data_IF_738965324199
#
_entry.id   IF_738965324199
#
_cell.length_a   1.000
_cell.length_b   1.000
_cell.length_c   1.000
_cell.angle_alpha   90.00
_cell.angle_beta   90.00
_cell.angle_gamma   90.00
#
_symmetry.space_group_name_H-M   'P 1'
#
loop_
_entity.id
_entity.type
_entity.pdbx_description
1 polymer ?
#
# COMPACT_ATOMS: atom_id res chain seq x y z
N UNK A 1 25.18 60.58 9.91
CA UNK A 1 25.56 58.82 9.01
C UNK A 1 24.67 57.73 10.01
N UNK A 2 23.38 57.63 9.23
CA UNK A 2 22.41 56.37 10.35
C UNK A 2 23.34 55.03 9.78
N UNK A 3 23.82 54.72 11.03
CA UNK A 3 24.16 53.42 11.26
C UNK A 3 23.36 52.12 10.62
N UNK A 4 23.86 51.48 9.25
CA UNK A 4 23.05 50.60 8.99
C UNK A 4 22.45 49.64 10.23
N UNK A 5 21.90 49.63 10.81
CA UNK A 5 21.10 48.22 11.86
C UNK A 5 21.63 46.77 10.84
N UNK A 6 22.73 46.58 11.56
CA UNK A 6 23.11 45.03 10.86
C UNK A 6 22.59 43.87 11.93
N UNK A 7 22.07 44.19 12.67
CA UNK A 7 21.38 42.50 13.60
C UNK A 7 20.66 42.10 12.59
N UNK A 8 19.70 42.49 12.03
CA UNK A 8 18.63 41.47 11.21
C UNK A 8 20.07 40.62 10.01
N UNK A 9 21.03 41.22 10.05
CA UNK A 9 21.75 40.33 9.01
C UNK A 9 22.39 39.29 9.54
N UNK A 10 22.80 39.91 10.58
CA UNK A 10 23.31 38.44 11.81
C UNK A 10 22.88 37.50 12.40
N UNK A 11 21.41 38.13 12.54
CA UNK A 11 20.53 36.56 13.12
C UNK A 11 20.19 36.01 12.10
N UNK A 12 19.66 36.45 10.72
CA UNK A 12 19.93 35.50 9.22
C UNK A 12 20.89 34.49 9.26
N UNK A 13 22.20 35.06 9.16
CA UNK A 13 23.47 34.35 8.91
C UNK A 13 23.46 33.16 10.27
N UNK A 14 23.53 33.73 11.65
CA UNK A 14 23.35 32.79 12.38
C UNK A 14 22.51 31.75 12.72
N UNK A 15 21.42 31.73 12.28
CA UNK A 15 20.42 30.73 12.07
C UNK A 15 20.28 30.16 10.87
N UNK A 16 20.82 30.48 9.61
CA UNK A 16 20.93 29.67 8.61
C UNK A 16 22.42 29.27 8.62
N UNK A 17 23.65 28.81 10.03
CA UNK A 17 24.77 28.28 10.14
C UNK A 17 23.89 27.04 10.87
N UNK A 18 23.13 27.36 12.19
CA UNK A 18 22.35 26.77 13.00
C UNK A 18 22.09 25.56 12.26
N UNK A 19 21.14 26.02 10.91
CA UNK A 19 20.51 25.17 10.00
C UNK A 19 21.48 24.01 9.37
N UNK A 20 22.51 24.53 8.78
CA UNK A 20 23.77 23.82 8.45
C UNK A 20 24.71 22.79 9.89
N UNK A 21 24.31 23.38 10.77
CA UNK A 21 25.67 22.50 11.80
C UNK A 21 24.51 21.47 12.33
N UNK A 22 22.85 21.53 12.33
CA UNK A 22 22.36 20.78 12.36
C UNK A 22 22.01 19.49 11.65
N UNK A 23 22.05 20.12 10.13
CA UNK A 23 22.06 18.72 9.17
C UNK A 23 23.03 18.22 9.16
N UNK A 24 24.25 18.39 9.29
CA UNK A 24 25.38 18.14 9.94
C UNK A 24 25.60 16.96 10.85
N UNK A 25 24.09 17.41 11.70
CA UNK A 25 24.41 16.02 13.02
C UNK A 25 23.61 14.95 12.64
N UNK A 26 22.97 14.49 11.43
CA UNK A 26 22.39 13.58 11.32
C UNK A 26 23.18 12.56 10.41
N UNK A 27 23.50 11.88 11.27
CA UNK A 27 24.13 10.62 10.67
C UNK A 27 23.30 9.72 10.08
N UNK A 28 24.35 8.71 8.97
CA UNK A 28 23.60 7.53 8.52
C UNK A 28 22.97 6.39 8.83
N UNK A 29 21.47 5.70 8.59
CA UNK A 29 21.28 4.63 9.38
C UNK A 29 21.71 3.51 9.20
N UNK A 30 22.73 3.20 8.08
CA UNK A 30 23.33 2.18 8.54
C UNK A 30 24.58 2.17 9.63
N UNK A 31 24.42 3.36 10.35
CA UNK A 31 25.42 3.83 11.44
C UNK A 31 24.42 3.84 12.74
N UNK A 32 23.18 4.23 12.56
CA UNK A 32 22.50 3.86 13.81
C UNK A 32 21.32 3.19 14.06
N UNK A 33 20.79 2.82 12.93
CA UNK A 33 19.69 1.94 13.11
C UNK A 33 20.45 0.29 13.10
N UNK A 34 20.60 -0.18 14.12
CA UNK A 34 21.38 -1.48 14.48
C UNK A 34 20.18 -2.60 13.88
N UNK A 35 20.18 -3.36 13.34
CA UNK A 35 19.27 -4.83 13.07
C UNK A 35 20.29 -6.08 12.88
N UNK A 36 19.77 -7.25 13.38
CA UNK A 36 20.10 -8.41 12.43
C UNK A 36 20.21 -8.33 11.18
N UNK A 37 20.94 -9.38 10.64
CA UNK A 37 21.00 -9.50 8.84
C UNK A 37 19.64 -9.97 8.70
N UNK A 38 18.48 -10.95 9.62
CA UNK A 38 17.04 -11.60 9.15
C UNK A 38 16.59 -10.40 8.95
N UNK A 39 16.60 -9.59 10.30
CA UNK A 39 15.62 -8.14 9.80
C UNK A 39 15.58 -7.19 8.80
N UNK A 40 17.04 -7.40 7.91
CA UNK A 40 17.23 -6.10 7.02
C UNK A 40 16.03 -6.39 6.26
N UNK A 41 16.23 -5.02 5.68
CA UNK A 41 15.63 -4.26 4.36
C UNK A 41 16.52 -4.97 3.24
N UNK A 42 15.86 -4.67 2.22
CA UNK A 42 16.26 -5.07 0.88
C UNK A 42 17.83 -4.04 0.48
N UNK A 43 18.97 -4.60 0.07
CA UNK A 43 19.94 -3.33 -0.05
C UNK A 43 19.40 -2.15 -1.32
N UNK A 44 18.43 -2.75 -2.27
CA UNK A 44 17.72 -1.68 -2.98
C UNK A 44 17.04 -0.92 -2.49
N UNK A 45 16.44 -1.18 -1.33
CA UNK A 45 15.36 -0.42 -0.59
C UNK A 45 16.56 0.72 0.14
N UNK A 46 17.27 0.02 1.13
CA UNK A 46 18.41 0.92 1.79
C UNK A 46 19.42 1.99 0.62
N UNK A 47 19.89 1.45 0.16
CA UNK A 47 20.44 2.67 -0.97
C UNK A 47 19.48 3.52 -1.71
N UNK A 48 18.57 3.23 -2.18
CA UNK A 48 17.92 4.36 -2.26
C UNK A 48 17.13 5.27 -1.76
N UNK A 49 16.87 4.80 0.17
CA UNK A 49 16.66 5.47 1.33
C UNK A 49 17.65 6.20 1.29
N UNK A 50 19.23 6.11 1.15
CA UNK A 50 20.26 6.78 1.69
C UNK A 50 20.28 7.64 0.38
N UNK A 51 20.32 7.37 -0.47
CA UNK A 51 20.71 8.48 -1.79
C UNK A 51 19.64 9.84 -1.68
N UNK A 52 18.06 9.34 -1.43
CA UNK A 52 17.10 10.15 -1.34
C UNK A 52 17.65 11.40 -0.30
N UNK A 53 18.60 10.80 0.73
CA UNK A 53 18.02 11.51 2.32
C UNK A 53 19.66 12.63 1.61
N UNK A 54 21.02 12.05 1.17
CA UNK A 54 22.31 12.32 0.84
C UNK A 54 21.65 13.65 -0.25
N UNK A 55 21.11 13.27 -1.63
CA UNK A 55 21.25 14.31 -2.43
C UNK A 55 20.23 15.05 -1.76
N UNK A 56 19.07 15.35 -0.44
CA UNK A 56 18.83 16.13 -0.40
C UNK A 56 19.13 17.52 0.87
N UNK A 57 20.44 16.85 1.24
CA UNK A 57 21.23 17.06 2.02
C UNK A 57 22.01 17.65 1.71
N UNK A 58 23.04 17.52 1.00
CA UNK A 58 23.52 18.26 -0.59
C UNK A 58 22.76 19.70 -1.13
N UNK A 59 21.36 19.29 -1.60
CA UNK A 59 21.03 20.62 -2.42
C UNK A 59 20.50 21.65 -1.15
N UNK A 60 20.24 21.29 0.10
CA UNK A 60 20.09 22.23 0.89
C UNK A 60 21.25 23.04 1.68
N UNK A 61 21.86 22.23 1.74
CA UNK A 61 23.16 22.64 2.51
C UNK A 61 23.87 23.81 1.41
N UNK A 62 23.85 23.37 0.17
CA UNK A 62 24.16 24.44 -1.03
C UNK A 62 22.95 25.75 -1.49
N UNK A 63 22.01 25.79 -1.16
CA UNK A 63 21.11 27.02 -0.76
C UNK A 63 21.07 27.49 0.16
N UNK A 64 21.59 26.83 1.56
CA UNK A 64 21.59 27.68 2.54
C UNK A 64 23.01 28.47 2.66
N UNK A 65 24.05 27.93 2.23
CA UNK A 65 25.23 28.21 1.63
C UNK A 65 25.16 29.95 0.77
N UNK A 66 24.38 29.60 -0.28
CA UNK A 66 23.99 30.43 -0.97
C UNK A 66 23.22 31.34 -0.53
N UNK A 67 22.17 31.14 0.35
CA UNK A 67 21.57 32.44 1.37
C UNK A 67 22.37 33.13 2.14
N UNK A 68 23.33 32.39 2.18
CA UNK A 68 23.76 33.04 3.38
C UNK A 68 25.38 34.32 3.01
N UNK A 69 25.22 33.90 1.69
CA UNK A 69 26.36 34.94 0.54
C UNK A 69 25.35 35.98 0.31
N UNK A 70 24.33 35.62 -0.28
CA UNK A 70 23.41 36.63 -0.69
C UNK A 70 22.94 37.61 0.26
N UNK A 71 22.76 37.04 1.50
CA UNK A 71 23.03 37.86 2.87
C UNK A 71 23.62 38.89 3.22
N UNK A 72 24.97 38.52 3.17
CA UNK A 72 26.44 39.29 3.36
C UNK A 72 26.38 40.42 1.92
N UNK A 73 26.24 39.80 1.37
CA UNK A 73 25.74 40.91 -0.14
C UNK A 73 24.56 42.20 0.00
N UNK A 74 23.78 41.76 0.68
CA UNK A 74 22.60 42.86 0.64
C UNK A 74 23.27 43.53 1.78
N UNK A 75 23.96 42.91 3.31
CA UNK A 75 24.63 43.77 3.92
C UNK A 75 25.19 44.78 3.61
N UNK A 76 26.33 44.81 3.09
CA UNK A 76 27.13 45.38 1.91
C UNK A 76 26.71 46.50 1.30
N UNK A 77 25.30 46.22 0.33
CA UNK A 77 24.41 46.99 -0.68
C UNK A 77 23.57 47.94 0.22
N UNK A 78 23.19 47.71 1.65
CA UNK A 78 22.16 48.68 2.65
C UNK A 78 21.09 48.01 1.74
N UNK A 79 20.54 46.70 1.49
CA UNK A 79 19.42 46.48 1.29
C UNK A 79 18.25 46.18 2.65
N UNK A 80 16.93 46.26 2.25
CA UNK A 80 15.88 45.81 3.00
C UNK A 80 16.11 44.44 3.76
N UNK A 81 16.48 44.01 5.18
CA UNK A 81 16.62 42.61 5.78
C UNK A 81 15.19 41.89 5.30
N UNK A 82 14.10 42.71 5.75
CA UNK A 82 12.59 41.71 6.31
C UNK A 82 12.13 41.20 4.38
N UNK A 83 13.12 41.52 3.54
CA UNK A 83 12.74 40.99 2.09
C UNK A 83 13.54 39.58 2.07
N UNK A 84 14.95 39.03 3.22
CA UNK A 84 15.16 38.31 2.97
C UNK A 84 14.77 36.93 3.94
N UNK A 85 14.18 37.70 5.22
CA UNK A 85 13.09 36.63 6.00
C UNK A 85 12.37 35.20 5.50
N UNK A 86 11.58 35.99 4.38
CA UNK A 86 10.69 35.60 3.77
C UNK A 86 11.21 34.22 2.58
N UNK A 87 12.46 34.55 2.30
CA UNK A 87 13.89 33.24 1.47
C UNK A 87 14.36 32.48 2.22
N UNK A 88 14.75 33.08 3.66
CA UNK A 88 14.96 32.40 4.86
C UNK A 88 14.04 31.13 5.54
N UNK A 89 12.77 31.72 5.32
CA UNK A 89 11.72 30.74 5.54
C UNK A 89 11.67 29.65 4.43
N UNK A 90 11.65 29.95 3.61
CA UNK A 90 11.85 29.04 2.41
C UNK A 90 12.84 28.02 2.85
N UNK A 91 14.12 28.25 3.00
CA UNK A 91 15.39 27.12 3.67
C UNK A 91 15.17 26.21 4.55
N UNK A 92 14.38 27.17 5.63
CA UNK A 92 13.79 26.22 6.83
C UNK A 92 12.44 25.39 6.73
N UNK A 93 11.75 25.70 5.98
CA UNK A 93 10.83 24.53 5.11
C UNK A 93 11.32 23.31 4.70
N UNK A 94 12.01 23.82 3.57
CA UNK A 94 13.26 22.58 3.11
C UNK A 94 13.67 22.05 3.72
N UNK A 95 14.46 22.81 5.08
CA UNK A 95 14.87 21.79 6.19
C UNK A 95 13.60 20.91 6.63
N UNK A 96 12.61 20.97 7.22
CA UNK A 96 11.93 20.58 7.69
C UNK A 96 11.45 19.31 7.26
N UNK A 97 11.47 19.82 5.68
CA UNK A 97 10.57 18.68 5.05
C UNK A 97 11.98 17.54 5.00
N UNK A 98 13.35 17.83 5.22
CA UNK A 98 14.24 16.21 5.10
C UNK A 98 14.25 15.58 6.35
N UNK A 99 13.62 16.44 7.11
CA UNK A 99 13.86 15.63 8.49
C UNK A 99 12.32 14.77 8.58
N UNK A 100 11.33 15.47 8.20
CA UNK A 100 9.93 14.83 8.10
C UNK A 100 10.36 13.46 7.00
N UNK A 101 10.85 13.86 6.42
CA UNK A 101 11.43 12.58 5.47
C UNK A 101 12.37 11.60 6.10
N UNK A 102 13.35 11.87 7.01
CA UNK A 102 14.27 10.95 7.61
C UNK A 102 12.98 10.36 8.84
N UNK A 103 12.30 10.47 9.33
CA UNK A 103 11.53 10.16 10.27
C UNK A 103 10.32 9.31 9.71
N UNK A 104 9.88 9.29 8.61
CA UNK A 104 9.48 8.14 7.70
C UNK A 104 10.20 7.21 8.11
N UNK A 105 11.07 6.90 7.40
CA UNK A 105 12.07 6.08 7.68
C UNK A 105 12.84 5.26 8.37
N UNK A 106 12.84 6.33 9.71
CA UNK A 106 13.22 6.09 11.22
C UNK A 106 12.98 5.10 11.89
N UNK A 107 11.58 5.28 11.54
CA UNK A 107 10.35 4.62 12.26
C UNK A 107 10.40 2.92 11.17
N UNK A 108 10.47 3.17 10.36
CA UNK A 108 10.07 1.82 9.73
C UNK A 108 11.77 0.99 10.33
N UNK A 109 12.64 1.55 10.25
CA UNK A 109 13.82 1.06 10.36
C UNK A 109 14.59 0.56 12.14
N UNK A 110 13.86 1.71 12.55
CA UNK A 110 14.01 1.37 14.01
C UNK A 110 13.02 -0.12 14.90
N UNK A 111 12.35 -0.14 14.14
CA UNK A 111 10.99 -1.47 14.12
C UNK A 111 12.33 -2.83 13.71
N UNK A 112 12.82 -2.97 12.69
CA UNK A 112 13.96 -3.91 12.66
C UNK A 112 14.83 -4.11 13.73
N UNK A 113 14.90 -3.23 14.23
CA UNK A 113 15.46 -3.65 15.72
C UNK A 113 14.88 -4.31 17.12
N UNK A 114 13.45 -4.85 16.53
CA UNK A 114 12.87 -5.13 17.79
C UNK A 114 13.10 -6.64 17.07
N UNK A 115 12.81 -7.54 19.10
CA UNK A 115 12.91 -8.68 18.82
C UNK A 115 11.99 -9.60 18.39
N UNK A 116 12.44 -10.59 17.31
CA UNK A 116 11.56 -11.04 16.40
C UNK A 116 10.76 -10.28 15.67
N UNK A 117 10.40 -9.25 15.60
CA UNK A 117 9.43 -8.82 15.12
C UNK A 117 10.20 -8.06 13.71
N UNK A 118 11.48 -7.73 13.82
CA UNK A 118 12.08 -7.29 12.25
C UNK A 118 12.42 -8.05 11.52
N UNK A 119 12.16 -9.57 12.04
CA UNK A 119 12.37 -10.73 11.36
C UNK A 119 11.40 -10.72 10.30
N UNK A 120 10.09 -10.81 10.94
CA UNK A 120 8.96 -10.97 10.88
C UNK A 120 8.69 -9.76 9.53
N UNK A 121 8.64 -8.73 9.82
CA UNK A 121 8.80 -7.62 8.96
C UNK A 121 9.51 -7.67 7.39
N UNK A 122 10.46 -8.54 7.79
CA UNK A 122 11.55 -8.81 6.80
C UNK A 122 11.04 -10.00 5.61
N UNK A 123 10.06 -10.94 6.28
CA UNK A 123 9.27 -11.95 5.46
C UNK A 123 8.15 -11.37 5.08
N UNK A 124 7.46 -9.92 5.93
CA UNK A 124 6.20 -9.63 4.89
C UNK A 124 6.87 -8.76 3.75
N UNK A 125 8.23 -8.00 3.70
CA UNK A 125 8.73 -7.84 2.53
C UNK A 125 8.99 -8.99 1.31
N UNK A 126 9.55 -9.79 1.67
CA UNK A 126 9.60 -10.61 0.57
C UNK A 126 7.82 -10.81 -0.14
N UNK A 127 7.33 -10.69 0.84
CA UNK A 127 5.26 -11.60 0.46
C UNK A 127 4.97 -10.10 -0.66
N UNK A 128 5.42 -8.37 -0.03
CA UNK A 128 4.61 -7.69 -0.69
C UNK A 128 5.50 -7.63 -2.28
N UNK A 129 6.86 -8.30 -2.22
CA UNK A 129 7.32 -7.65 -3.29
C UNK A 129 6.99 -8.85 -4.40
N UNK A 130 6.77 -10.24 -3.67
CA UNK A 130 6.06 -11.50 -4.49
C UNK A 130 4.91 -10.56 -5.06
N UNK A 131 3.90 -9.93 -4.62
CA UNK A 131 2.76 -9.30 -5.05
C UNK A 131 2.76 -8.24 -6.59
N UNK A 132 3.94 -7.81 -6.77
CA UNK A 132 4.37 -6.94 -7.78
C UNK A 132 4.79 -7.78 -8.69
N UNK A 133 5.48 -8.98 -8.43
CA UNK A 133 6.59 -9.68 -9.15
C UNK A 133 6.06 -9.80 -10.59
N UNK A 134 4.70 -9.99 -10.89
CA UNK A 134 4.13 -10.31 -11.91
C UNK A 134 4.30 -9.38 -13.04
N UNK A 135 4.22 -7.82 -12.13
CA UNK A 135 4.32 -6.76 -13.33
C UNK A 135 5.78 -6.58 -13.17
N UNK A 136 6.85 -7.18 -13.39
CA UNK A 136 8.23 -7.20 -13.75
C UNK A 136 8.78 -6.80 -15.47
N UNK A 137 7.73 -6.89 -16.32
CA UNK A 137 8.08 -6.79 -17.38
C UNK A 137 7.39 -5.92 -17.67
N UNK A 138 6.20 -4.99 -17.37
CA UNK A 138 5.75 -3.37 -17.42
C UNK A 138 6.06 -2.95 -16.65
N UNK A 139 6.33 -2.41 -15.69
CA UNK A 139 7.32 -1.42 -14.83
C UNK A 139 8.57 -1.72 -14.31
N UNK A 140 9.37 -0.87 -13.73
CA UNK A 140 10.40 -1.23 -12.78
C UNK A 140 10.36 -1.36 -11.11
N UNK A 141 9.83 -2.39 -10.66
CA UNK A 141 9.53 -2.09 -9.59
C UNK A 141 9.72 -1.88 -8.64
N UNK A 142 9.26 -1.14 -7.36
CA UNK A 142 9.64 -0.06 -6.39
C UNK A 142 10.58 -0.92 -5.22
N UNK A 143 11.28 -0.85 -4.65
CA UNK A 143 11.69 -1.94 -3.69
C UNK A 143 10.78 -2.01 -2.36
N UNK A 144 10.02 -2.34 -1.19
CA UNK A 144 9.41 -2.37 -0.52
C UNK A 144 9.83 -2.67 0.95
N UNK A 145 8.98 -1.97 1.82
CA UNK A 145 9.04 -1.97 3.70
C UNK A 145 7.89 -1.94 4.00
N UNK A 146 7.74 -2.84 4.75
CA UNK A 146 6.52 -3.33 5.72
C UNK A 146 7.07 -2.70 7.45
N UNK A 147 5.98 -1.42 8.05
CA UNK A 147 6.42 -1.70 8.98
C UNK A 147 4.91 -1.84 10.09
N UNK A 148 4.80 -2.06 11.09
CA UNK A 148 3.97 -1.65 12.18
C UNK A 148 3.66 -0.63 12.65
N UNK A 149 1.99 -0.35 12.54
CA UNK A 149 1.56 1.20 13.38
C UNK A 149 0.21 0.89 14.58
N UNK A 150 -0.04 1.59 15.30
CA UNK A 150 -1.03 1.62 15.90
C UNK A 150 -1.99 2.11 15.51
N UNK A 151 -2.97 1.47 14.68
CA UNK A 151 -4.25 1.62 14.28
C UNK A 151 -5.10 0.59 13.13
N UNK A 152 -6.39 1.26 12.61
CA UNK A 152 -7.34 0.14 12.88
C UNK A 152 -7.04 -0.34 11.18
N UNK A 153 -6.56 0.21 10.12
CA UNK A 153 -6.19 -0.60 9.05
C UNK A 153 -5.00 -0.75 8.46
N UNK A 154 -4.85 -1.23 7.42
CA UNK A 154 -3.33 -1.28 6.38
C UNK A 154 -3.53 0.15 5.80
N UNK A 155 -2.04 0.72 5.40
CA UNK A 155 -2.14 1.80 4.61
C UNK A 155 -0.70 1.42 3.60
N UNK A 156 -0.32 2.30 2.51
CA UNK A 156 0.44 2.57 1.64
C UNK A 156 0.96 4.02 1.16
N UNK A 157 2.25 4.33 1.97
CA UNK A 157 2.68 5.34 1.19
C UNK A 157 3.82 4.97 -0.06
N UNK A 158 2.96 4.71 -1.46
CA UNK A 158 3.45 4.21 -2.70
C UNK A 158 4.66 5.37 -2.95
N UNK A 159 5.74 4.38 -3.82
CA UNK A 159 6.91 4.68 -4.30
C UNK A 159 6.18 5.59 -5.94
N UNK A 160 7.11 6.28 -6.18
CA UNK A 160 7.01 7.81 -6.93
C UNK A 160 5.87 8.74 -7.00
N UNK A 161 5.28 8.51 -6.07
CA UNK A 161 4.65 9.48 -5.06
C UNK A 161 5.79 11.15 -4.15
N UNK A 162 4.68 11.99 -3.77
CA UNK A 162 5.49 12.98 -3.77
C UNK A 162 5.20 12.81 -1.98
N UNK A 163 7.11 12.75 -1.50
CA UNK A 163 7.12 13.19 0.16
C UNK A 163 6.88 14.25 0.70
N UNK A 164 6.96 14.90 1.65
CA UNK A 164 6.63 16.04 2.50
C UNK A 164 8.14 17.11 1.70
N UNK A 165 7.67 18.00 1.02
CA UNK A 165 8.87 18.94 0.09
C UNK A 165 9.14 18.13 -1.30
N UNK A 166 8.13 17.41 -1.45
CA UNK A 166 8.09 17.41 -3.06
C UNK A 166 8.46 16.85 -4.01
N UNK A 167 9.97 15.67 -3.08
CA UNK A 167 10.73 14.80 -3.43
C UNK A 167 10.03 13.59 -3.70
N UNK A 168 10.27 13.13 -4.63
CA UNK A 168 9.63 11.42 -4.73
C UNK A 168 10.30 10.24 -4.32
N UNK A 169 9.28 9.47 -3.54
CA UNK A 169 9.69 8.80 -2.68
C UNK A 169 10.18 7.53 -3.26
N UNK A 170 11.36 7.03 -2.59
CA UNK A 170 12.21 5.40 -3.43
C UNK A 170 11.41 4.23 -3.05
N UNK A 171 10.26 4.51 -1.93
CA UNK A 171 10.44 3.06 -1.77
C UNK A 171 9.16 2.88 -1.70
N UNK A 172 8.39 1.73 -1.75
CA UNK A 172 6.90 1.68 -1.15
C UNK A 172 7.08 1.50 0.35
N UNK A 173 6.26 2.31 1.19
CA UNK A 173 6.02 1.99 2.43
C UNK A 173 4.68 1.29 3.44
N UNK A 174 4.75 -0.20 3.80
CA UNK A 174 3.33 -0.02 4.08
C UNK A 174 3.31 -0.53 5.26
N UNK A 175 2.57 0.24 5.91
CA UNK A 175 2.08 0.02 7.44
C UNK A 175 0.73 -1.11 7.36
N UNK A 176 0.96 -2.14 8.15
CA UNK A 176 0.32 -3.13 8.48
C UNK A 176 -0.25 -3.19 10.02
N UNK A 177 -1.76 -2.89 10.57
CA UNK A 177 -2.04 -3.23 12.13
C UNK A 177 -1.30 -4.18 12.83
N UNK A 178 -0.71 -3.66 14.03
CA UNK A 178 0.41 -4.60 15.00
C UNK A 178 -0.78 -5.91 15.42
N UNK A 179 -2.16 -5.51 15.49
CA UNK A 179 -2.60 -6.89 15.86
C UNK A 179 -3.21 -8.39 15.01
N UNK A 180 -2.50 -7.57 13.58
CA UNK A 180 -2.70 -8.63 12.66
C UNK A 180 -1.55 -9.36 11.81
N UNK A 181 -0.74 -9.38 12.73
CA UNK A 181 0.99 -9.59 12.08
C UNK A 181 1.02 -11.19 11.58
N UNK A 182 -0.14 -12.05 11.70
CA UNK A 182 0.03 -13.37 11.09
C UNK A 182 -1.06 -14.10 11.07
N UNK A 183 -1.29 -14.77 10.22
CA UNK A 183 -2.71 -15.28 9.45
C UNK A 183 -2.66 -14.68 8.08
N UNK A 184 -4.13 -15.70 7.32
CA UNK A 184 -4.60 -15.23 6.20
C UNK A 184 -5.00 -14.01 6.10
N UNK A 185 -5.30 -13.39 7.07
CA UNK A 185 -5.56 -11.35 6.99
C UNK A 185 -5.07 -10.58 7.16
N UNK A 186 -3.24 -10.77 7.23
CA UNK A 186 -2.46 -9.90 7.00
C UNK A 186 -1.95 -10.12 5.60
N UNK A 187 -2.06 -11.22 5.17
CA UNK A 187 -1.68 -11.40 3.49
C UNK A 187 -3.03 -10.30 2.51
N UNK A 188 -4.25 -10.46 2.63
CA UNK A 188 -5.04 -9.97 2.01
C UNK A 188 -5.07 -8.52 2.69
N UNK A 189 -4.60 -7.72 3.38
CA UNK A 189 -4.62 -6.27 3.97
C UNK A 189 -2.95 -6.08 3.01
N UNK A 190 -2.14 -6.73 3.38
CA UNK A 190 -0.73 -6.08 2.62
C UNK A 190 -0.83 -6.37 1.12
N UNK A 191 -1.30 -7.47 0.33
CA UNK A 191 -1.69 -7.42 -0.98
C UNK A 191 -2.68 -6.05 -1.65
N UNK A 192 -3.90 -5.98 -0.65
CA UNK A 192 -4.22 -4.97 -1.16
C UNK A 192 -3.48 -3.34 -1.23
N UNK A 193 -2.54 -3.34 -0.25
CA UNK A 193 -1.96 -2.19 -0.29
C UNK A 193 -0.62 -1.93 -1.49
N UNK A 194 -0.42 -3.37 -1.59
CA UNK A 194 0.58 -4.02 -2.90
C UNK A 194 -0.34 -3.55 -4.69
N UNK A 195 -1.34 -4.16 -4.43
CA UNK A 195 -2.78 -3.25 -5.39
C UNK A 195 -2.85 -1.68 -5.87
N UNK A 196 -2.59 -0.93 -4.87
CA UNK A 196 -3.05 0.10 -4.95
C UNK A 196 -1.38 0.70 -5.62
N UNK A 197 -0.57 -0.04 -5.40
CA UNK A 197 0.94 0.07 -5.99
C UNK A 197 1.06 0.02 -7.69
N UNK A 198 0.56 -1.13 -7.65
CA UNK A 198 -0.03 -1.49 -8.63
C UNK A 198 -0.67 -1.00 -9.90
N UNK A 199 -1.90 -0.63 -9.40
CA UNK A 199 -2.95 0.04 -10.45
C UNK A 199 -2.32 1.33 -10.49
N UNK A 200 -1.51 2.11 -9.84
CA UNK A 200 -1.15 3.47 -10.03
C UNK A 200 0.15 2.81 -11.10
N UNK A 201 1.09 2.13 -11.14
CA UNK A 201 2.11 2.01 -11.80
C UNK A 201 1.35 1.73 -13.38
N UNK A 202 0.48 1.26 -13.07
CA UNK A 202 -0.17 0.63 -14.24
C UNK A 202 -1.24 1.50 -15.10
N UNK A 203 -1.44 2.79 -14.17
CA UNK A 203 -2.65 4.02 -14.73
C UNK A 203 -3.93 3.24 -14.85
N UNK A 204 -3.85 2.09 -14.47
CA UNK A 204 -5.48 1.33 -14.35
C UNK A 204 -6.62 2.14 -13.59
N UNK A 205 -6.10 3.00 -12.50
CA UNK A 205 -7.67 3.76 -11.80
C UNK A 205 -7.99 5.10 -12.76
N UNK A 206 -7.32 5.54 -13.46
CA UNK A 206 -7.58 6.68 -14.24
C UNK A 206 -8.23 6.42 -15.64
N UNK A 207 -7.79 5.39 -16.12
CA UNK A 207 -8.23 4.62 -17.74
C UNK A 207 -9.62 4.14 -17.33
N UNK A 208 -10.13 3.15 -15.87
CA UNK A 208 -10.74 2.62 -15.46
C UNK A 208 -11.88 3.87 -15.47
N UNK A 209 -11.75 4.33 -14.30
CA UNK A 209 -12.42 5.95 -14.42
C UNK A 209 -13.32 6.75 -15.48
N UNK A 210 -11.85 6.84 -16.17
CA UNK A 210 -12.86 7.06 -17.89
C UNK A 210 -13.66 6.62 -18.26
N UNK A 211 -13.60 4.90 -18.16
CA UNK A 211 -14.63 4.25 -18.96
C UNK A 211 -16.19 4.31 -18.07
N UNK A 212 -16.17 4.62 -16.35
CA UNK A 212 -17.23 4.30 -15.78
C UNK A 212 -17.92 6.06 -16.27
N UNK A 213 -17.27 6.68 -15.95
CA UNK A 213 -17.84 8.39 -16.32
C UNK A 213 -18.10 8.11 -17.66
N UNK A 214 -17.88 7.55 -18.60
CA UNK A 214 -18.78 7.30 -19.69
C UNK A 214 -20.27 6.68 -19.46
N UNK A 215 -20.04 5.74 -18.49
CA UNK A 215 -21.68 4.50 -18.33
C UNK A 215 -22.74 5.07 -17.65
N UNK A 216 -22.39 6.75 -16.85
CA UNK A 216 -23.06 7.87 -16.39
C UNK A 216 -24.06 8.56 -17.29
N UNK A 217 -24.13 8.73 -18.20
CA UNK A 217 -24.81 9.66 -19.35
C UNK A 217 -26.25 9.17 -19.27
N UNK A 218 -26.88 10.55 -19.69
CA UNK A 218 -28.52 10.50 -19.45
C UNK A 218 -28.81 9.01 -20.55
N UNK A 219 -30.01 8.75 -19.61
CA UNK A 219 -30.74 7.32 -20.59
C UNK A 219 -29.47 6.37 -20.21
N UNK A 220 -28.78 6.01 -19.70
CA UNK A 220 -28.03 4.54 -19.25
C UNK A 220 -28.88 4.53 -17.70
N UNK A 221 -29.52 2.82 -18.32
CA UNK A 221 -29.97 2.39 -16.44
C UNK A 221 -29.01 2.29 -15.13
N UNK A 222 -29.16 2.48 -13.85
CA UNK A 222 -28.33 1.80 -12.89
C UNK A 222 -27.38 3.07 -13.42
N UNK A 223 -27.75 4.67 -13.49
CA UNK A 223 -26.24 5.75 -13.43
C UNK A 223 -25.56 5.41 -12.10
N UNK A 224 -26.48 5.80 -10.95
CA UNK A 224 -25.87 5.64 -9.83
C UNK A 224 -24.97 4.44 -9.22
N UNK A 225 -25.05 3.20 -9.56
CA UNK A 225 -24.26 2.50 -9.33
C UNK A 225 -23.06 2.60 -10.30
N UNK A 226 -22.98 3.24 -11.30
CA UNK A 226 -22.03 3.28 -11.86
C UNK A 226 -20.90 4.65 -11.41
N UNK A 227 -21.51 5.48 -10.67
CA UNK A 227 -21.28 6.82 -10.26
C UNK A 227 -20.75 5.84 -8.72
N UNK A 228 -21.00 5.27 -8.02
CA UNK A 228 -20.49 4.58 -7.29
C UNK A 228 -19.22 3.50 -7.24
N UNK A 229 -19.37 2.85 -8.52
CA UNK A 229 -18.26 2.47 -8.70
C UNK A 229 -17.22 2.74 -9.35
N UNK A 230 -17.49 4.41 -10.11
CA UNK A 230 -16.46 5.08 -10.22
C UNK A 230 -15.78 5.66 -8.62
N UNK A 231 -16.14 5.77 -7.86
CA UNK A 231 -15.85 6.56 -6.57
C UNK A 231 -14.76 5.73 -5.89
N UNK A 232 -15.12 3.91 -5.97
CA UNK A 232 -14.62 3.23 -5.27
C UNK A 232 -13.47 2.62 -6.06
N UNK A 233 -13.53 2.94 -7.13
CA UNK A 233 -12.45 1.83 -8.41
C UNK A 233 -10.86 1.83 -7.59
N UNK A 234 -10.40 2.61 -6.95
CA UNK A 234 -9.46 2.24 -5.79
C UNK A 234 -9.12 1.59 -5.61
N UNK A 235 -9.97 1.20 -4.59
CA UNK A 235 -10.18 0.19 -3.70
C UNK A 235 -10.79 -0.90 -3.69
N UNK A 236 -11.86 -0.74 -5.55
CA UNK A 236 -12.02 -1.96 -5.92
C UNK A 236 -11.13 -3.32 -6.39
N UNK A 237 -10.22 -1.95 -7.05
CA UNK A 237 -9.13 -2.62 -8.35
C UNK A 237 -7.89 -3.38 -7.20
N UNK A 238 -7.67 -2.72 -5.98
CA UNK A 238 -6.92 -2.85 -4.75
C UNK A 238 -7.11 -4.41 -4.08
N UNK A 239 -8.68 -4.61 -4.03
CA UNK A 239 -9.12 -5.78 -3.88
C UNK A 239 -9.33 -6.77 -4.55
N UNK A 240 -9.22 -6.70 -6.08
CA UNK A 240 -8.81 -7.23 -7.14
C UNK A 240 -7.38 -7.91 -7.39
N UNK A 241 -6.61 -7.49 -6.93
CA UNK A 241 -5.34 -7.72 -7.16
C UNK A 241 -4.80 -8.46 -5.65
N UNK A 242 -5.46 -8.07 -4.93
CA UNK A 242 -5.66 -9.23 -3.73
C UNK A 242 -6.39 -10.72 -4.02
N UNK A 243 -7.29 -10.48 -4.73
CA UNK A 243 -8.09 -11.63 -4.98
C UNK A 243 -7.19 -12.43 -5.91
N UNK A 244 -6.71 -11.68 -6.85
CA UNK A 244 -6.33 -12.36 -8.20
C UNK A 244 -4.66 -13.03 -7.58
N UNK A 245 -4.53 -12.49 -6.52
CA UNK A 245 -2.97 -13.65 -6.12
C UNK A 245 -3.97 -14.62 -5.17
N UNK A 246 -4.44 -14.23 -4.23
CA UNK A 246 -4.96 -15.10 -2.88
C UNK A 246 -5.81 -15.93 -2.84
N UNK A 247 -6.54 -15.49 -3.68
CA UNK A 247 -7.99 -16.42 -3.80
C UNK A 247 -8.91 -16.00 -2.47
N UNK A 248 -9.24 -17.30 -2.28
CA UNK A 248 -10.52 -17.39 -1.32
C UNK A 248 -9.62 -16.84 0.06
N UNK A 249 -8.72 -16.82 0.45
CA UNK A 249 -7.98 -15.80 1.46
C UNK A 249 -8.20 -14.71 1.62
N UNK A 250 -8.30 -13.92 0.20
CA UNK A 250 -8.36 -12.49 -0.07
C UNK A 250 -9.47 -12.18 0.95
N UNK A 251 -10.82 -12.83 0.22
CA UNK A 251 -11.71 -12.53 0.77
C UNK A 251 -12.33 -13.17 1.93
N UNK A 252 -11.76 -13.95 2.95
CA UNK A 252 -11.95 -14.24 4.26
C UNK A 252 -11.03 -13.45 5.02
N UNK A 253 -9.84 -12.63 4.08
CA UNK A 253 -9.22 -11.63 4.92
C UNK A 253 -10.22 -10.64 5.42
N UNK A 254 -10.43 -9.99 3.56
CA UNK A 254 -11.07 -8.38 3.68
C UNK A 254 -12.57 -8.93 4.85
N UNK A 255 -13.58 -9.68 5.14
CA UNK A 255 -14.37 -10.25 5.89
C UNK A 255 -13.99 -10.14 7.16
N UNK A 256 -12.95 -10.40 7.77
CA UNK A 256 -12.07 -10.74 8.78
C UNK A 256 -11.42 -8.84 9.27
N UNK A 257 -11.41 -7.75 8.43
CA UNK A 257 -11.30 -6.25 8.22
C UNK A 257 -12.52 -5.71 8.48
N UNK A 258 -13.82 -5.86 7.43
CA UNK A 258 -14.84 -5.30 7.58
C UNK A 258 -16.13 -5.72 8.31
N UNK A 259 -15.65 -7.06 9.21
CA UNK A 259 -16.75 -7.50 10.24
C UNK A 259 -16.89 -6.26 11.18
N UNK A 260 -17.92 -5.66 11.08
CA UNK A 260 -18.08 -4.41 11.90
C UNK A 260 -19.75 -4.26 12.32
N UNK A 261 -20.30 -3.86 13.00
CA UNK A 261 -22.02 -3.37 13.26
C UNK A 261 -22.94 -3.17 12.23
N UNK A 262 -23.68 -3.59 12.04
CA UNK A 262 -24.79 -3.41 11.00
C UNK A 262 -25.01 -1.80 10.78
N UNK A 263 -25.03 -0.94 11.45
CA UNK A 263 -24.79 0.21 11.00
C UNK A 263 -23.94 0.83 10.09
N UNK A 264 -22.41 0.08 10.23
CA UNK A 264 -21.51 0.68 9.27
C UNK A 264 -21.43 0.04 7.97
N UNK A 265 -22.11 -1.74 7.84
CA UNK A 265 -22.07 -2.01 6.41
C UNK A 265 -23.18 -1.52 5.21
N UNK A 266 -24.12 -0.29 5.35
CA UNK A 266 -24.55 -0.06 4.82
C UNK A 266 -24.99 1.45 4.78
N UNK A 267 -22.98 1.98 5.01
CA UNK A 267 -23.27 3.34 5.13
C UNK A 267 -22.93 3.72 3.64
N UNK A 268 -23.85 3.69 2.78
CA UNK A 268 -23.43 4.17 1.37
C UNK A 268 -23.20 5.83 0.78
N UNK A 269 -22.46 6.56 1.58
CA UNK A 269 -22.13 7.87 1.62
C UNK A 269 -21.25 8.55 -0.16
N UNK A 270 -21.21 9.27 -0.85
CA UNK A 270 -20.75 9.04 -1.76
C UNK A 270 -19.42 10.25 -1.66
N UNK A 271 -19.29 10.82 -0.53
CA UNK A 271 -18.15 11.37 -0.22
C UNK A 271 -17.35 10.60 0.41
N UNK A 272 -17.27 9.19 0.87
CA UNK A 272 -16.47 8.05 1.52
C UNK A 272 -15.91 7.40 -0.53
N UNK A 273 -14.47 7.16 -0.37
CA UNK A 273 -14.01 6.89 -1.26
C UNK A 273 -13.63 5.31 -1.32
N UNK A 274 -14.14 4.74 -0.12
CA UNK A 274 -14.74 3.25 0.60
C UNK A 274 -15.85 2.68 -0.03
N UNK A 275 -16.27 1.55 -0.87
CA UNK A 275 -17.19 0.84 -1.14
C UNK A 275 -17.45 0.02 0.67
N UNK A 276 -18.80 0.47 1.31
CA UNK A 276 -19.75 -0.04 1.95
C UNK A 276 -19.00 -1.43 2.39
N UNK A 277 -19.15 -1.94 3.46
CA UNK A 277 -18.57 -2.99 4.09
C UNK A 277 -19.21 -4.33 2.78
N UNK A 278 -20.43 -4.01 3.26
CA UNK A 278 -21.30 -5.35 2.39
C UNK A 278 -21.61 -5.55 1.06
N UNK A 279 -21.54 -4.42 0.51
CA UNK A 279 -20.66 -4.74 -1.39
C UNK A 279 -19.11 -4.79 -1.51
N UNK A 280 -18.45 -3.93 -0.45
CA UNK A 280 -16.93 -4.42 -0.88
C UNK A 280 -16.78 -6.28 -0.71
N UNK A 281 -17.48 -7.16 0.06
CA UNK A 281 -17.27 -8.22 0.49
C UNK A 281 -18.22 -9.31 -0.57
N UNK A 282 -18.96 -8.01 -1.07
CA UNK A 282 -20.36 -9.13 -2.29
C UNK A 282 -19.05 -8.58 -3.67
N UNK A 283 -18.49 -8.05 -4.05
CA UNK A 283 -17.66 -7.26 -5.15
C UNK A 283 -16.55 -8.45 -5.08
N UNK A 284 -15.77 -8.79 -4.01
CA UNK A 284 -14.61 -10.08 -3.74
C UNK A 284 -15.25 -11.03 -4.20
N UNK A 285 -16.49 -11.70 -3.81
CA UNK A 285 -17.09 -13.22 -4.30
C UNK A 285 -17.48 -13.07 -5.57
N UNK A 286 -17.90 -11.78 -6.63
CA UNK A 286 -17.94 -11.46 -7.77
C UNK A 286 -16.78 -11.65 -8.30
N UNK A 287 -15.55 -11.18 -8.32
CA UNK A 287 -14.35 -11.18 -8.51
C UNK A 287 -14.04 -12.41 -8.62
N UNK A 288 -14.08 -13.22 -7.54
CA UNK A 288 -13.87 -14.27 -7.12
C UNK A 288 -14.02 -15.51 -7.89
N UNK A 289 -15.76 -15.63 -7.95
CA UNK A 289 -16.66 -15.95 -8.78
C UNK A 289 -15.89 -16.24 -10.78
N UNK A 290 -15.38 -14.92 -11.22
CA UNK A 290 -15.29 -14.64 -12.14
C UNK A 290 -13.51 -15.24 -12.56
N UNK A 291 -12.78 -15.21 -12.14
CA UNK A 291 -11.26 -15.61 -11.49
C UNK A 291 -11.47 -17.63 -11.27
N UNK A 292 -12.27 -17.70 -9.63
CA UNK A 292 -12.15 -19.05 -10.09
C UNK A 292 -13.62 -19.76 -9.69
N UNK A 293 -13.42 -19.96 -10.74
CA UNK A 293 -15.33 -20.91 -10.76
C UNK A 293 -15.36 -22.08 -9.71
N UNK A 294 -16.05 -21.39 -9.47
CA UNK A 294 -16.55 -22.47 -7.45
C UNK A 294 -17.43 -22.39 -7.10
N UNK A 295 -18.39 -23.00 -6.25
CA UNK A 295 -19.28 -22.88 -5.24
C UNK A 295 -19.12 -22.51 -4.16
N UNK A 296 -17.79 -22.38 -3.66
CA UNK A 296 -17.03 -21.60 -2.34
C UNK A 296 -17.64 -20.33 -2.47
N UNK A 297 -17.83 -19.33 -3.49
CA UNK A 297 -17.98 -18.04 -3.34
C UNK A 297 -20.07 -17.91 -3.12
N UNK A 298 -20.45 -18.74 -3.59
CA UNK A 298 -22.08 -18.76 -3.20
C UNK A 298 -21.84 -18.85 -1.48
N UNK A 299 -21.17 -20.07 -1.00
CA UNK A 299 -21.42 -20.41 0.40
C UNK A 299 -20.78 -19.02 1.18
N UNK A 300 -19.79 -18.30 0.92
CA UNK A 300 -19.12 -17.19 1.67
C UNK A 300 -20.30 -16.39 1.47
N UNK A 301 -20.48 -15.66 0.23
CA UNK A 301 -21.99 -14.88 -0.16
C UNK A 301 -22.83 -15.03 0.92
N UNK A 302 -24.15 -16.79 0.61
CA UNK A 302 -24.73 -16.64 1.38
C UNK A 302 -23.90 -16.58 3.17
N UNK A 303 -23.25 -16.69 3.48
CA UNK A 303 -22.96 -16.68 5.20
C UNK A 303 -22.67 -15.25 5.70
N UNK A 304 -22.35 -14.35 4.46
CA UNK A 304 -22.49 -12.86 4.93
C UNK A 304 -23.77 -12.38 4.79
N UNK A 305 -24.60 -12.51 4.28
CA UNK A 305 -26.14 -12.53 4.18
C UNK A 305 -26.75 -12.85 5.25
N UNK A 306 -26.44 -14.02 5.64
CA UNK A 306 -26.99 -14.83 7.07
C UNK A 306 -26.56 -13.19 8.49
N UNK A 307 -24.90 -12.52 8.64
CA UNK A 307 -24.35 -11.54 9.37
C UNK A 307 -25.26 -10.30 9.09
N UNK A 308 -25.54 -10.14 8.00
CA UNK A 308 -26.27 -8.99 7.39
C UNK A 308 -27.00 -9.05 6.81
N UNK A 309 -28.91 -9.00 7.47
CA UNK A 309 -30.07 -9.03 7.08
C UNK A 309 -29.96 -7.34 6.37
N UNK A 310 -30.71 -7.20 5.05
CA UNK A 310 -31.13 -6.22 4.80
C UNK A 310 -32.66 -6.36 5.05
N UNK A 311 -33.39 -6.81 5.35
CA UNK A 311 -34.86 -6.86 5.50
C UNK A 311 -35.36 -5.31 6.14
N UNK A 312 -34.87 -5.09 7.06
CA UNK A 312 -34.84 -3.46 8.06
C UNK A 312 -34.10 -2.36 7.27
N UNK A 313 -33.59 -2.63 5.96
CA UNK A 313 -33.51 -1.59 4.96
C UNK A 313 -34.19 -0.45 4.41
N UNK A 314 -34.14 0.84 4.67
CA UNK A 314 -34.92 1.85 3.95
C UNK A 314 -35.09 1.12 2.78
N UNK A 315 -36.40 2.18 1.82
CA UNK A 315 -36.65 1.36 0.36
C UNK A 315 -35.22 1.81 -0.44
N UNK A 316 -35.19 3.00 -0.15
CA UNK A 316 -33.89 3.64 -1.04
C UNK A 316 -32.89 3.36 -0.74
N UNK A 317 -32.04 2.66 0.24
CA UNK A 317 -30.87 1.95 0.18
C UNK A 317 -31.03 0.19 -0.69
N UNK A 318 -32.24 -0.63 -0.53
CA UNK A 318 -32.51 -1.38 -1.15
C UNK A 318 -32.25 -1.44 -2.66
N UNK A 319 -32.85 -0.38 -3.02
CA UNK A 319 -33.00 -0.06 -4.40
C UNK A 319 -31.94 0.38 -4.96
N UNK A 320 -30.55 1.37 -4.43
CA UNK A 320 -29.37 1.53 -4.95
C UNK A 320 -28.60 -0.15 -4.16
N UNK A 321 -28.86 -0.92 -3.49
CA UNK A 321 -28.15 -1.99 -3.48
C UNK A 321 -28.41 -2.84 -4.58
N UNK A 322 -29.98 -3.11 -5.37
CA UNK A 322 -30.51 -4.07 -6.02
C UNK A 322 -29.69 -3.21 -7.26
N UNK A 323 -30.01 -1.99 -7.81
CA UNK A 323 -29.30 -0.97 -8.95
C UNK A 323 -27.45 -1.60 -9.25
N UNK A 324 -26.59 -1.47 -7.76
CA UNK A 324 -25.61 -2.22 -8.00
C UNK A 324 -25.26 -3.59 -8.48
N UNK A 325 -25.95 -4.49 -7.73
CA UNK A 325 -26.37 -5.91 -8.44
C UNK A 325 -26.69 -5.92 -9.55
N UNK A 326 -27.66 -5.61 -9.98
CA UNK A 326 -27.83 -5.38 -11.94
C UNK A 326 -26.86 -4.84 -12.60
N UNK A 327 -25.58 -4.12 -11.98
CA UNK A 327 -24.96 -4.06 -12.96
C UNK A 327 -23.38 -4.95 -12.36
N UNK A 328 -23.29 -5.51 -11.52
CA UNK A 328 -22.50 -6.25 -11.07
C UNK A 328 -21.43 -6.88 -11.79
N UNK A 329 -22.02 -8.22 -12.70
CA UNK A 329 -21.58 -8.30 -13.94
C UNK A 329 -20.90 -7.96 -14.93
N UNK A 330 -21.31 -6.73 -15.33
CA UNK A 330 -20.74 -6.16 -16.08
C UNK A 330 -19.79 -5.10 -15.78
N UNK A 331 -19.56 -4.53 -14.61
CA UNK A 331 -18.43 -4.01 -13.78
C UNK A 331 -17.32 -5.09 -13.66
N UNK A 332 -17.67 -6.20 -13.07
CA UNK A 332 -16.74 -7.29 -12.81
C UNK A 332 -15.84 -7.62 -14.88
N UNK A 333 -16.58 -7.63 -15.35
CA UNK A 333 -16.07 -7.76 -16.82
C UNK A 333 -15.33 -6.71 -17.16
N UNK A 334 -15.89 -5.57 -17.06
CA UNK A 334 -15.34 -4.17 -17.34
C UNK A 334 -13.49 -4.23 -17.09
N UNK A 335 -13.78 -4.83 -15.82
CA UNK A 335 -12.53 -4.69 -15.02
C UNK A 335 -11.74 -5.63 -15.74
N UNK A 336 -11.84 -6.79 -15.65
CA UNK A 336 -11.33 -8.32 -15.88
C UNK A 336 -10.57 -8.05 -17.67
N UNK A 337 -10.91 -7.18 -18.52
CA UNK A 337 -11.17 -7.57 -19.74
C UNK A 337 -10.61 -6.06 -20.25
N UNK A 338 -10.37 -4.96 -19.24
CA UNK A 338 -10.18 -3.36 -20.04
C UNK A 338 -8.37 -4.03 -19.72
N UNK A 339 -8.12 -3.22 -20.96
CA UNK A 339 -6.47 -3.68 -21.46
C UNK A 339 -5.79 -1.75 -21.58
N UNK A 340 -5.07 -1.86 -20.68
CA UNK A 340 -4.53 -0.85 -20.40
C UNK A 340 -3.12 -0.19 -20.89
N UNK A 341 -2.92 0.79 -21.29
CA UNK A 341 -1.88 1.08 -22.37
C UNK A 341 -0.90 0.62 -21.75
N UNK A 342 -0.28 0.78 -20.40
CA UNK A 342 0.84 -0.07 -20.01
C UNK A 342 0.83 -1.76 -20.27
N UNK A 343 -0.07 -2.27 -20.41
CA UNK A 343 -0.47 -3.77 -20.75
C UNK A 343 0.07 -4.30 -22.10
N UNK A 344 0.09 -3.19 -23.00
CA UNK A 344 1.06 -3.53 -24.37
C UNK A 344 0.00 -4.96 -24.76
N UNK A 345 -1.43 -4.31 -25.00
CA UNK A 345 -2.62 -5.16 -25.27
C UNK A 345 -2.98 -6.31 -24.71
N UNK A 346 -2.32 -6.90 -23.51
CA UNK A 346 -2.99 -7.72 -22.60
C UNK A 346 -4.07 -7.53 -21.64
N UNK A 347 -4.83 -7.84 -20.98
CA UNK A 347 -6.27 -7.74 -20.70
C UNK A 347 -5.50 -7.60 -18.93
N UNK A 348 -6.11 -7.27 -17.94
CA UNK A 348 -5.59 -7.07 -16.78
C UNK A 348 -5.65 -8.44 -16.13
N UNK A 349 -6.85 -9.11 -16.38
CA UNK A 349 -7.48 -10.87 -15.92
C UNK A 349 -5.45 -11.62 -16.07
N UNK A 350 -4.94 -11.04 -17.36
CA UNK A 350 -3.52 -12.12 -18.10
C UNK A 350 -2.17 -12.20 -16.77
N UNK A 351 -2.29 -10.92 -16.39
CA UNK A 351 -1.42 -10.61 -15.70
C UNK A 351 -1.37 -11.04 -14.27
N UNK A 352 -2.25 -11.78 -13.77
CA UNK A 352 -3.03 -12.26 -12.37
C UNK A 352 -2.17 -13.91 -12.89
N UNK A 353 -2.02 -14.45 -11.48
CA UNK A 353 -1.51 -15.79 -11.48
C UNK A 353 -2.89 -16.52 -11.04
N UNK A 354 -3.97 -16.74 -11.25
CA UNK A 354 -5.21 -17.21 -11.38
C UNK A 354 -5.48 -18.28 -11.43
N UNK A 355 -4.74 -18.75 -12.58
CA UNK A 355 -5.01 -19.52 -13.64
C UNK A 355 -4.37 -21.04 -12.69
N UNK A 356 -2.98 -20.51 -12.03
CA UNK A 356 -2.03 -21.65 -11.12
C UNK A 356 -2.69 -21.89 -10.08
N UNK A 357 -3.49 -20.70 -9.41
CA UNK A 357 -4.01 -20.57 -7.93
C UNK A 357 -5.66 -21.47 -8.18
N UNK A 358 -6.24 -22.16 -8.81
CA UNK A 358 -7.99 -22.61 -8.81
C UNK A 358 -7.92 -23.72 -7.71
N UNK A 359 -8.90 -23.46 -7.05
CA UNK A 359 -9.22 -24.34 -5.81
C UNK A 359 -8.42 -25.71 -5.79
N UNK A 360 -9.17 -26.29 -6.86
CA UNK A 360 -8.53 -28.12 -7.30
C UNK A 360 -6.97 -27.96 -6.92
N UNK A 361 -6.33 -27.13 -7.78
CA UNK A 361 -4.99 -26.59 -7.71
C UNK A 361 -4.29 -26.78 -6.18
N UNK A 362 -5.04 -25.89 -5.48
CA UNK A 362 -4.69 -24.88 -4.51
C UNK A 362 -4.15 -26.36 -3.31
N UNK A 363 -5.35 -27.02 -3.23
CA UNK A 363 -5.51 -28.33 -2.78
C UNK A 363 -4.71 -29.43 -2.78
N UNK A 364 -4.21 -29.57 -4.09
CA UNK A 364 -3.24 -30.59 -4.18
C UNK A 364 -1.56 -29.80 -3.35
N UNK A 365 -1.97 -29.02 -3.87
CA UNK A 365 -0.37 -28.04 -3.34
C UNK A 365 -0.34 -28.56 -1.84
N UNK A 366 -1.43 -28.19 -1.04
CA UNK A 366 -1.64 -28.67 0.35
C UNK A 366 -1.81 -29.92 0.69
N UNK A 367 -2.26 -30.91 0.02
CA UNK A 367 -1.41 -32.36 -0.13
C UNK A 367 -0.45 -32.68 -0.32
N UNK A 368 0.44 -32.25 -0.97
CA UNK A 368 2.29 -32.21 -1.37
C UNK A 368 2.74 -32.07 -0.68
N UNK A 369 2.37 -30.83 0.52
CA UNK A 369 3.32 -29.97 1.56
C UNK A 369 3.13 -30.51 2.58
N UNK A 370 2.28 -31.43 2.61
CA UNK A 370 1.73 -32.25 4.00
C UNK A 370 2.59 -33.69 4.04
N UNK A 371 3.39 -33.84 2.65
CA UNK A 371 4.43 -34.77 1.82
C UNK A 371 5.73 -34.69 2.40
N UNK A 372 6.12 -33.91 2.02
CA UNK A 372 7.38 -32.84 1.65
C UNK A 372 7.15 -31.35 2.06
N UNK A 373 7.95 -31.03 3.13
CA UNK A 373 7.59 -29.55 3.73
C UNK A 373 8.74 -28.86 2.91
N UNK A 374 9.81 -29.98 2.34
CA UNK A 374 10.64 -28.88 1.45
C UNK A 374 9.85 -27.78 -0.14
N UNK A 375 8.50 -28.09 -0.16
CA UNK A 375 8.14 -27.87 -1.38
C UNK A 375 7.19 -26.51 -0.91
N UNK A 376 6.95 -26.19 0.50
CA UNK A 376 6.59 -24.98 1.24
C UNK A 376 7.46 -24.09 1.03
N UNK A 377 8.52 -24.55 1.23
CA UNK A 377 10.00 -23.72 1.46
C UNK A 377 10.49 -22.78 0.00
N UNK A 378 10.03 -23.89 -0.92
CA UNK A 378 10.76 -23.03 -1.86
C UNK A 378 9.25 -22.10 -2.90
N UNK A 379 8.33 -22.01 -2.51
CA UNK A 379 7.14 -21.89 -2.89
C UNK A 379 6.89 -20.14 -2.71
N UNK A 380 6.59 -19.53 -3.73
CA UNK A 380 6.39 -18.06 -3.52
C UNK A 380 5.26 -17.52 -2.49
N UNK A 381 5.51 -16.92 -2.33
CA UNK A 381 4.89 -16.18 -0.70
C UNK A 381 3.39 -16.23 -1.16
N UNK A 382 2.86 -15.37 -2.00
CA UNK A 382 1.77 -15.41 -1.93
C UNK A 382 1.21 -16.82 -2.94
N UNK A 383 1.41 -17.50 -3.13
CA UNK A 383 0.86 -18.73 -3.66
C UNK A 383 1.12 -19.73 -2.51
N UNK A 384 2.00 -19.39 -1.33
CA UNK A 384 1.78 -20.18 0.27
C UNK A 384 0.60 -19.40 1.09
N UNK A 385 0.65 -18.39 1.12
CA UNK A 385 -0.94 -18.01 1.40
C UNK A 385 -2.21 -17.76 1.08
N UNK A 386 -2.19 -18.44 -0.19
CA UNK A 386 -3.27 -18.79 -0.96
C UNK A 386 -3.94 -20.38 -0.95
N UNK A 387 -2.86 -21.26 -0.86
CA UNK A 387 -2.41 -22.43 -0.38
C UNK A 387 -3.47 -23.02 0.85
N UNK A 388 -2.41 -21.71 2.09
CA UNK A 388 -2.48 -22.22 3.39
C UNK A 388 -4.23 -21.49 3.92
N UNK A 389 -4.35 -20.72 3.20
CA UNK A 389 -5.68 -19.77 3.49
C UNK A 389 -7.15 -21.03 3.10
N UNK A 390 -6.68 -21.57 1.75
CA UNK A 390 -7.76 -22.54 1.06
C UNK A 390 -7.98 -23.79 1.46
N UNK A 391 -6.79 -24.28 2.19
CA UNK A 391 -6.91 -25.54 3.48
C UNK A 391 -7.72 -25.39 4.71
N UNK A 392 -7.45 -23.71 5.26
CA UNK A 392 -7.92 -23.20 5.97
C UNK A 392 -9.34 -23.29 5.95
N UNK A 393 -10.40 -22.31 4.74
CA UNK A 393 -11.73 -22.45 4.24
C UNK A 393 -11.87 -23.86 4.16
N UNK A 394 -11.33 -24.87 3.64
CA UNK A 394 -11.70 -26.48 3.70
C UNK A 394 -11.84 -27.37 5.18
N UNK A 395 -11.41 -25.86 6.08
CA UNK A 395 -11.37 -26.99 7.36
C UNK A 395 -10.28 -27.79 7.38
N UNK A 396 -9.07 -28.36 6.54
CA UNK A 396 -8.30 -29.03 6.70
C UNK A 396 -7.26 -28.59 7.58
N UNK A 397 -6.97 -27.42 8.10
CA UNK A 397 -6.47 -26.74 9.07
C UNK A 397 -6.96 -25.79 9.74
N UNK A 398 -6.56 -25.59 11.07
CA UNK A 398 -7.66 -24.28 11.97
C UNK A 398 -6.65 -23.35 11.81
N UNK A 399 -6.77 -22.12 12.53
CA UNK A 399 -5.74 -20.94 12.76
C UNK A 399 -4.83 -20.99 13.23
N UNK A 400 -4.73 -21.87 14.66
CA UNK A 400 -2.88 -21.88 14.79
C UNK A 400 -2.32 -22.98 14.04
N UNK A 401 -2.80 -23.58 13.28
CA UNK A 401 -1.93 -24.28 12.64
C UNK A 401 -1.49 -23.25 11.27
N UNK A 402 -2.51 -22.49 10.88
CA UNK A 402 -1.94 -21.85 9.77
C UNK A 402 -1.13 -20.62 10.13
N UNK A 403 -1.41 -20.27 11.44
CA UNK A 403 -0.17 -19.22 12.09
C UNK A 403 1.34 -19.67 12.37
N UNK A 404 0.90 -21.01 12.79
CA UNK A 404 2.02 -21.64 13.10
C UNK A 404 3.17 -21.90 11.71
N UNK A 405 2.75 -22.07 10.74
CA UNK A 405 2.47 -22.34 9.48
C UNK A 405 3.70 -20.94 8.80
N UNK A 406 2.75 -20.10 8.61
CA UNK A 406 2.88 -19.19 8.09
C UNK A 406 4.42 -18.07 8.79
N UNK A 407 4.12 -18.32 10.32
CA UNK A 407 4.92 -17.90 11.34
C UNK A 407 6.90 -18.15 10.90
N UNK A 408 6.37 -19.90 10.09
CA UNK A 408 8.14 -20.25 10.49
C UNK A 408 8.11 -19.82 8.60
N UNK A 409 7.50 -19.95 7.56
CA UNK A 409 7.92 -19.47 6.54
C UNK A 409 8.27 -17.56 6.53
N UNK A 410 7.79 -17.08 7.23
CA UNK A 410 8.25 -15.16 6.98
C UNK A 410 9.11 -15.26 7.90
N UNK A 411 9.73 -16.18 8.51
CA UNK A 411 11.40 -16.21 8.97
C UNK A 411 12.17 -17.09 8.02
N UNK A 412 11.39 -18.07 7.35
CA UNK A 412 12.45 -18.91 6.26
C UNK A 412 12.70 -17.46 4.96
N UNK A 413 12.15 -16.86 4.23
CA UNK A 413 11.64 -16.03 3.38
C UNK A 413 13.04 -14.87 3.79
N UNK A 414 12.79 -14.22 5.76
CA UNK A 414 13.56 -13.60 5.86
C UNK A 414 15.11 -13.76 5.93
N UNK A 415 15.24 -14.82 6.24
CA UNK A 415 16.71 -15.67 6.22
C UNK A 415 17.34 -16.01 4.98
N UNK A 416 16.27 -16.27 3.90
CA UNK A 416 17.03 -15.80 2.47
C UNK A 416 16.92 -14.96 1.67
N UNK A 417 16.27 -13.87 1.93
CA UNK A 417 16.29 -12.75 1.37
C UNK A 417 17.86 -12.35 1.24
N UNK A 418 17.94 -11.75 0.18
CA UNK A 418 19.20 -11.51 -0.51
C UNK A 418 19.43 -10.22 -0.46
#
# INVERSE_FOLDING_TARGET
MIAVNTYPFEYLINESQSLISRLQQLKPFSMTMPMVKGASVSAGALDAVITLLENGKLEIHRSISQFIEKVKMARQQGNSAGQLQTAFTIQKLRYNSILDQLDIFADVLSQRSEHEVGIWLSGLDVLAEDGLAVCKNYFDIPPMMVFLERGHGAAIRRARTRLPGGDENPVAVIQIPRERMVGSGIAASLIHEVGHQAAESLDLTNEIRALLSKKQTPGIKNKDAWKHYERWISEILADYWAMGHLGISATLGLMGVVTLPKYFQFRLDLDDPHPAPYVRVKLSCAFGKALYPHSQWNRIWQLWQLFYPTDDLPEEKIALLKALDEEEENFVQLVLRHKPHSLKGKQTVDILPFLKRQPAQLQRFFQQWKLDTSLIESAPPTLVFAVLGQAKFDQAINAGEENSLLTQQLRNWAYNRK
#
